data_IF_464995330483
#
_entry.id   IF_464995330483
#
_cell.length_a   1.000
_cell.length_b   1.000
_cell.length_c   1.000
_cell.angle_alpha   90.00
_cell.angle_beta   90.00
_cell.angle_gamma   90.00
#
_symmetry.space_group_name_H-M   'P 1'
#
loop_
_entity.id
_entity.type
_entity.pdbx_description
1 polymer ?
#
# COMPACT_ATOMS: atom_id res chain seq x y z
N UNK A 1 19.39 -12.42 4.97
CA UNK A 1 18.84 -11.22 5.66
C UNK A 1 17.71 -11.21 6.60
N UNK A 2 17.22 -10.50 7.93
CA UNK A 2 16.01 -10.73 8.30
C UNK A 2 14.97 -10.80 7.17
N UNK A 3 13.91 -11.38 7.34
CA UNK A 3 13.00 -11.09 6.80
C UNK A 3 11.89 -9.93 7.20
N UNK A 4 12.41 -9.10 6.78
CA UNK A 4 11.55 -7.27 7.29
C UNK A 4 10.47 -7.36 7.52
N UNK A 5 9.35 -6.98 7.37
CA UNK A 5 7.74 -6.93 7.59
C UNK A 5 7.66 -5.31 6.54
N UNK A 6 7.55 -5.55 5.31
CA UNK A 6 6.71 -4.31 4.80
C UNK A 6 5.85 -4.17 4.62
N UNK A 7 5.39 -2.92 5.22
CA UNK A 7 4.02 -2.58 4.86
C UNK A 7 3.46 -1.47 3.60
N UNK A 8 2.64 -1.94 2.07
CA UNK A 8 2.36 -0.95 1.68
C UNK A 8 0.70 0.24 1.98
N UNK A 9 1.17 1.19 1.86
CA UNK A 9 -0.49 1.83 2.54
C UNK A 9 -0.50 2.63 0.85
N UNK A 10 -1.92 2.32 0.16
CA UNK A 10 -2.47 2.69 -0.74
C UNK A 10 -3.32 3.02 -0.64
N UNK A 11 -3.63 4.56 -1.02
CA UNK A 11 -5.08 5.15 -1.20
C UNK A 11 -6.11 4.91 -2.05
N UNK A 12 -5.62 4.27 -2.89
CA UNK A 12 -6.48 3.33 -4.50
C UNK A 12 -7.16 1.74 -3.92
N UNK A 13 -8.49 2.12 -4.34
CA UNK A 13 -8.95 0.68 -4.21
C UNK A 13 -7.91 -0.38 -5.58
N UNK A 14 -7.38 -1.15 -4.50
CA UNK A 14 -7.04 -2.39 -5.50
C UNK A 14 -8.03 -3.59 -5.86
N UNK A 15 -8.01 -4.71 -6.84
CA UNK A 15 -8.28 -5.41 -7.43
C UNK A 15 -8.33 -5.34 -8.79
N UNK A 16 -9.28 -6.11 -9.98
CA UNK A 16 -9.11 -6.49 -11.34
C UNK A 16 -8.86 -5.07 -12.16
N UNK A 17 -9.47 -4.20 -11.65
CA UNK A 17 -9.83 -3.06 -12.70
C UNK A 17 -9.05 -1.76 -11.79
N UNK A 18 -7.97 -2.01 -11.28
CA UNK A 18 -6.54 -1.06 -10.71
C UNK A 18 -5.87 -0.12 -11.67
N UNK A 19 -5.64 0.95 -11.77
CA UNK A 19 -5.08 1.83 -12.30
C UNK A 19 -4.37 2.69 -11.30
N UNK A 20 -3.11 3.32 -11.72
CA UNK A 20 -1.82 4.47 -11.54
C UNK A 20 -1.28 3.79 -9.97
N UNK A 21 -1.70 4.47 -9.03
CA UNK A 21 -1.00 3.78 -7.41
C UNK A 21 -1.21 2.31 -6.85
N UNK A 22 -2.77 2.03 -7.38
CA UNK A 22 -3.13 0.80 -6.98
C UNK A 22 -2.22 -0.26 -7.68
N UNK A 23 -1.91 -0.14 -8.92
CA UNK A 23 -1.03 -1.48 -9.75
C UNK A 23 0.13 -1.31 -9.39
N UNK A 24 1.04 -0.12 -9.16
CA UNK A 24 1.97 0.20 -8.68
C UNK A 24 2.57 -1.03 -7.08
N UNK A 25 1.46 0.17 -5.94
CA UNK A 25 1.47 -0.99 -4.81
C UNK A 25 1.60 -2.33 -5.16
N UNK A 26 0.93 -3.27 -5.96
CA UNK A 26 0.46 -4.33 -6.32
C UNK A 26 1.91 -5.29 -6.45
N UNK A 27 2.34 -4.36 -7.99
CA UNK A 27 3.67 -4.69 -8.20
C UNK A 27 5.01 -4.81 -7.45
N UNK A 28 5.25 -4.06 -6.53
CA UNK A 28 6.10 -3.76 -6.03
C UNK A 28 5.79 -4.62 -4.67
N UNK A 29 4.87 -4.93 -4.05
CA UNK A 29 4.58 -5.79 -2.92
C UNK A 29 4.54 -7.64 -3.73
N UNK A 30 3.75 -7.79 -4.83
CA UNK A 30 4.88 -9.20 -5.46
C UNK A 30 6.08 -8.91 -5.55
N UNK A 31 7.21 -7.89 -5.99
CA UNK A 31 8.09 -8.28 -6.26
C UNK A 31 9.13 -8.62 -4.88
N UNK A 32 8.44 -7.72 -3.61
CA UNK A 32 9.09 -7.62 -2.09
C UNK A 32 9.01 -9.50 -1.78
N UNK A 33 7.38 -9.72 -1.81
CA UNK A 33 7.14 -11.08 -1.63
C UNK A 33 7.82 -12.66 -2.08
N UNK A 34 8.16 -12.00 -3.59
CA UNK A 34 9.24 -13.08 -3.81
C UNK A 34 10.55 -13.07 -3.69
N UNK A 35 11.40 -11.78 -3.29
CA UNK A 35 12.47 -11.46 -2.20
C UNK A 35 12.07 -12.46 -1.48
N UNK A 36 10.76 -12.90 -0.75
CA UNK A 36 10.85 -13.52 0.55
C UNK A 36 10.41 -12.86 1.88
N UNK A 37 10.45 -11.04 1.32
CA UNK A 37 9.99 -10.50 3.12
C UNK A 37 8.43 -10.46 2.86
N UNK A 38 8.17 -10.20 4.33
CA UNK A 38 6.63 -10.44 4.87
C UNK A 38 5.86 -9.25 4.40
N UNK A 39 4.81 -9.46 3.28
CA UNK A 39 4.66 -8.23 2.56
C UNK A 39 3.42 -8.15 3.05
N UNK A 40 2.35 -6.59 3.88
CA UNK A 40 1.08 -6.40 4.00
C UNK A 40 0.81 -5.42 3.16
N UNK A 41 -0.42 -4.82 2.18
CA UNK A 41 -0.81 -4.28 1.33
C UNK A 41 -2.21 -3.95 2.21
N UNK A 42 -2.28 -2.44 2.84
CA UNK A 42 -3.26 -1.97 3.25
C UNK A 42 -4.11 -1.22 2.27
N UNK A 43 -4.97 -1.47 1.79
CA UNK A 43 -6.02 -0.48 0.83
C UNK A 43 -7.42 -0.24 1.28
N UNK A 44 -8.47 0.81 0.74
CA UNK A 44 -9.27 1.17 1.05
C UNK A 44 -10.29 0.10 0.76
N UNK A 45 -11.90 0.17 1.67
CA UNK A 45 -12.79 -0.37 1.19
C UNK A 45 -12.89 -0.88 0.05
N UNK A 46 -13.83 -1.88 -0.21
CA UNK A 46 -14.06 -2.80 -1.48
C UNK A 46 -13.00 -3.09 -2.19
N UNK A 47 -11.99 -3.41 -2.10
CA UNK A 47 -10.01 -3.51 -2.19
C UNK A 47 -10.44 -4.93 -2.01
N UNK A 48 -9.67 -5.95 -3.07
CA UNK A 48 -9.66 -7.57 -3.49
C UNK A 48 -8.76 -7.87 -3.82
N UNK A 49 -7.96 -8.50 -3.38
CA UNK A 49 -6.60 -9.25 -4.24
C UNK A 49 -6.37 -10.51 -3.44
N UNK A 50 -5.85 -11.33 -4.65
CA UNK A 50 -5.29 -12.76 -4.56
C UNK A 50 -4.12 -12.67 -5.08
N UNK A 51 -3.31 -12.67 -3.82
CA UNK A 51 -1.55 -12.32 -4.63
C UNK A 51 -0.43 -13.02 -3.45
N UNK A 52 0.04 -14.04 -3.94
CA UNK A 52 0.81 -15.32 -3.25
C UNK A 52 1.64 -14.35 -2.26
N UNK A 53 1.87 -14.27 -1.12
CA UNK A 53 2.99 -13.95 -0.15
C UNK A 53 2.31 -12.45 -0.05
N UNK A 54 1.26 -11.68 -0.11
CA UNK A 54 0.85 -10.60 -0.14
C UNK A 54 -0.26 -10.97 0.64
N UNK A 55 -0.10 -9.72 1.83
CA UNK A 55 -1.58 -10.54 3.34
C UNK A 55 -2.35 -8.59 2.40
N UNK A 56 -3.46 -9.21 1.95
CA UNK A 56 -4.43 -7.35 1.68
C UNK A 56 -4.95 -7.22 3.71
N UNK A 57 -4.98 -5.83 3.44
CA UNK A 57 -5.64 -5.66 4.83
C UNK A 57 -6.75 -4.50 4.04
N UNK A 58 -7.71 -4.89 4.50
CA UNK A 58 -8.35 -3.36 4.40
C UNK A 58 -9.50 -2.34 5.78
N UNK A 59 -8.66 -1.48 5.28
CA UNK A 59 -8.83 -0.25 6.72
C UNK A 59 -9.78 0.33 6.01
N UNK A 60 -10.74 1.47 7.25
CA UNK A 60 -11.64 2.10 7.20
C UNK A 60 -11.38 3.62 7.24
N UNK A 61 -10.21 3.63 7.77
CA UNK A 61 -9.61 4.97 8.25
C UNK A 61 -8.61 4.91 8.76
N UNK A 62 -7.79 6.24 8.85
CA UNK A 62 -6.32 6.34 9.48
C UNK A 62 -5.80 6.07 10.73
N UNK A 63 -7.40 5.70 12.00
CA UNK A 63 -6.62 4.63 13.19
C UNK A 63 -6.82 3.64 12.73
N UNK A 64 -7.52 2.83 11.64
CA UNK A 64 -6.80 1.63 11.63
C UNK A 64 -5.59 1.21 10.79
N UNK A 65 -4.89 2.11 10.83
CA UNK A 65 -3.64 2.34 9.80
C UNK A 65 -2.33 1.47 11.16
N UNK A 66 -2.97 2.62 12.66
CA UNK A 66 -1.81 1.84 13.39
C UNK A 66 -1.23 0.88 13.74
N UNK A 67 -2.23 -0.31 13.66
CA UNK A 67 -1.99 -1.68 13.95
C UNK A 67 -1.23 -2.13 13.35
N UNK A 68 -1.85 -1.83 12.27
CA UNK A 68 -1.04 -2.51 10.89
C UNK A 68 0.15 -1.83 10.34
N UNK A 69 0.75 -0.70 10.92
CA UNK A 69 1.91 -0.54 10.50
C UNK A 69 3.06 -0.56 11.76
N UNK A 70 2.25 -1.38 12.74
CA UNK A 70 2.87 -1.32 14.12
C UNK A 70 4.36 -2.60 14.25
N UNK A 71 5.67 -2.23 14.53
CA UNK A 71 6.51 -3.12 13.71
C UNK A 71 6.59 -3.79 12.26
N UNK A 72 6.43 -2.76 11.54
CA UNK A 72 6.42 -2.55 10.40
C UNK A 72 8.46 -2.04 10.26
N UNK A 73 9.11 -2.86 9.39
CA UNK A 73 10.43 -2.77 9.45
C UNK A 73 10.66 -1.30 8.15
N UNK A 74 9.91 -1.60 7.36
CA UNK A 74 9.76 -0.22 6.23
C UNK A 74 8.28 -0.22 6.30
N UNK A 75 7.87 1.20 5.97
CA UNK A 75 6.50 1.65 5.22
C UNK A 75 6.46 2.12 3.99
N UNK A 76 6.02 2.03 3.40
CA UNK A 76 5.61 2.37 1.38
C UNK A 76 4.62 3.01 1.65
N UNK A 77 4.21 4.09 1.10
CA UNK A 77 3.04 5.07 1.14
C UNK A 77 2.70 5.93 -0.26
N UNK A 78 1.45 5.05 -0.96
CA UNK A 78 0.80 6.22 -2.67
C UNK A 78 -0.29 6.34 -1.98
N UNK A 79 -0.21 7.62 -2.27
CA UNK A 79 -0.89 8.97 -1.46
C UNK A 79 -1.47 9.90 -2.82
N UNK A 80 -2.16 10.60 -2.56
CA UNK A 80 -2.50 11.30 -4.01
C UNK A 80 -1.78 13.27 -3.57
N UNK A 81 -1.08 13.18 -4.02
CA UNK A 81 0.09 14.23 -4.22
C UNK A 81 -0.92 15.42 -3.81
N UNK A 82 -1.24 15.38 -5.11
CA UNK A 82 -1.76 17.07 -5.51
C UNK A 82 -2.90 16.88 -4.17
N UNK A 83 -3.82 16.41 -3.94
CA UNK A 83 -4.90 16.67 -2.88
C UNK A 83 -4.38 16.70 -1.55
N UNK A 84 -3.59 16.26 -1.34
CA UNK A 84 -2.83 17.20 0.06
C UNK A 84 -1.58 18.34 0.31
N UNK A 85 -1.35 18.44 -1.08
CA UNK A 85 -0.17 19.28 -1.67
C UNK A 85 -0.86 20.61 -2.35
N UNK A 86 -2.19 20.82 -2.39
CA UNK A 86 -2.64 21.82 -3.29
C UNK A 86 -1.55 23.21 -3.54
N UNK A 87 -0.72 23.46 -2.85
CA UNK A 87 0.50 24.32 -3.31
C UNK A 87 1.23 24.04 -4.52
N UNK A 88 1.50 22.70 -4.92
CA UNK A 88 2.15 21.89 -6.33
C UNK A 88 0.99 22.51 -7.42
N UNK A 89 0.09 22.78 -7.65
CA UNK A 89 -0.87 22.96 -8.73
C UNK A 89 -0.83 24.29 -8.83
N UNK A 90 0.18 25.65 -7.98
CA UNK A 90 0.71 26.90 -8.37
C UNK A 90 2.57 27.18 -9.07
N UNK A 91 2.38 25.94 -9.41
CA UNK A 91 3.92 25.90 -9.54
C UNK A 91 4.35 26.64 -11.54
N UNK A 92 2.68 27.27 -11.88
CA UNK A 92 3.09 27.26 -13.22
C UNK A 92 3.15 28.48 -13.73
#
# INVERSE_FOLDING_TARGET
MSLDRVVFICADTVGDLMAGPAIRSVELASVLASAGHRVVLAAPPGSRLELPGVDLVVWEDVEGLGPVVAGAGAIVVFAPVLADNLWLATLG
#
